data_IF_093651643088
#
_entry.id   IF_093651643088
#
_cell.length_a   1.000
_cell.length_b   1.000
_cell.length_c   1.000
_cell.angle_alpha   90.00
_cell.angle_beta   90.00
_cell.angle_gamma   90.00
#
_symmetry.space_group_name_H-M   'P 1'
#
loop_
_entity.id
_entity.type
_entity.pdbx_description
1 polymer ?
#
# COMPACT_ATOMS: atom_id res chain seq x y z
N UNK A 1 -15.15 -8.65 -0.18
CA UNK A 1 -13.44 -8.03 -0.33
C UNK A 1 -12.84 -9.33 -0.22
N UNK A 2 -11.55 -9.15 -0.83
CA UNK A 2 -10.69 -10.11 -0.80
C UNK A 2 -9.33 -9.19 -0.25
N UNK A 3 -9.06 -9.74 0.71
CA UNK A 3 -7.29 -9.56 1.56
C UNK A 3 -6.20 -9.82 0.95
N UNK A 4 -5.33 -9.42 0.56
CA UNK A 4 -3.94 -9.96 -0.17
C UNK A 4 -3.04 -9.64 1.09
N UNK A 5 -2.11 -10.74 1.41
CA UNK A 5 -0.88 -10.13 2.06
C UNK A 5 -0.05 -10.72 0.58
N UNK A 6 1.22 -9.30 0.56
CA UNK A 6 2.46 -9.95 -0.57
C UNK A 6 3.54 -9.71 0.39
N UNK A 7 4.01 -10.54 0.14
CA UNK A 7 5.47 -10.50 0.99
C UNK A 7 6.43 -9.85 -0.04
N UNK A 8 7.05 -8.92 0.54
CA UNK A 8 8.22 -8.23 -0.03
C UNK A 8 9.95 -9.09 0.14
N UNK A 9 10.50 -8.62 -1.02
CA UNK A 9 12.24 -9.39 -0.61
C UNK A 9 12.86 -8.83 0.71
N UNK A 10 13.51 -9.10 1.51
CA UNK A 10 14.06 -9.16 2.76
C UNK A 10 15.17 -9.42 2.75
N UNK A 11 16.18 -8.69 2.76
CA UNK A 11 17.64 -8.73 2.61
C UNK A 11 18.43 -9.33 4.40
N UNK A 12 17.56 -9.23 5.38
CA UNK A 12 18.11 -9.40 6.55
C UNK A 12 16.96 -10.94 6.73
N UNK A 13 17.88 -12.05 6.73
CA UNK A 13 17.60 -13.57 7.03
C UNK A 13 16.43 -13.46 8.50
N UNK A 14 15.43 -14.23 8.40
CA UNK A 14 14.41 -14.07 9.50
C UNK A 14 13.75 -13.03 9.90
N UNK A 15 13.62 -12.03 8.82
CA UNK A 15 12.95 -11.02 8.90
C UNK A 15 11.82 -11.39 7.59
N UNK A 16 10.45 -10.57 7.75
CA UNK A 16 9.68 -10.82 6.70
C UNK A 16 8.74 -9.04 6.79
N UNK A 17 8.98 -8.73 5.76
CA UNK A 17 8.69 -7.54 5.34
C UNK A 17 6.91 -7.97 4.44
N UNK A 18 5.85 -7.41 5.16
CA UNK A 18 4.93 -7.44 3.86
C UNK A 18 4.20 -6.41 3.82
N UNK A 19 3.31 -6.31 2.77
CA UNK A 19 2.20 -5.35 1.95
C UNK A 19 0.96 -6.24 2.12
N UNK A 20 -0.09 -5.33 2.36
CA UNK A 20 -1.65 -5.39 2.72
C UNK A 20 -2.31 -4.81 1.37
N UNK A 21 -3.19 -5.85 0.68
CA UNK A 21 -3.65 -5.20 -0.22
C UNK A 21 -5.35 -5.84 0.43
N UNK A 22 -6.15 -4.60 -0.46
CA UNK A 22 -7.58 -4.91 -0.27
C UNK A 22 -8.49 -4.80 -1.67
N UNK A 23 -9.12 -5.71 -2.18
CA UNK A 23 -9.84 -6.04 -3.31
C UNK A 23 -10.93 -5.92 -3.05
N UNK A 24 -11.52 -5.09 -4.10
CA UNK A 24 -12.55 -4.61 -4.52
C UNK A 24 -13.36 -5.39 -5.32
N UNK A 25 -14.89 -5.75 -5.68
CA UNK A 25 -15.03 -5.56 -6.96
C UNK A 25 -15.15 -6.83 -7.70
N UNK A 26 -15.14 -6.78 -9.16
CA UNK A 26 -15.70 -7.96 -10.17
C UNK A 26 -13.81 -7.93 -10.31
N UNK A 27 -13.88 -9.34 -10.37
CA UNK A 27 -12.29 -9.84 -11.06
C UNK A 27 -12.03 -9.20 -12.14
N UNK A 28 -12.72 -9.71 -13.05
CA UNK A 28 -13.08 -9.67 -14.51
C UNK A 28 -13.27 -8.10 -15.07
N UNK A 29 -13.64 -7.15 -14.34
CA UNK A 29 -13.89 -5.88 -14.76
C UNK A 29 -12.57 -5.18 -15.31
N UNK A 30 -12.92 -4.64 -16.35
CA UNK A 30 -12.38 -3.71 -17.54
C UNK A 30 -11.71 -2.66 -16.94
N UNK A 31 -12.07 -2.03 -16.41
CA UNK A 31 -11.37 -0.94 -15.00
C UNK A 31 -10.45 -1.07 -14.01
N UNK A 32 -9.77 -1.42 -13.69
CA UNK A 32 -8.86 -1.68 -12.51
C UNK A 32 -8.22 -0.13 -11.87
N UNK A 33 -8.87 -0.01 -10.82
CA UNK A 33 -8.27 1.76 -10.41
C UNK A 33 -7.46 1.20 -9.09
N UNK A 34 -6.25 1.70 -8.87
CA UNK A 34 -5.25 1.44 -7.88
C UNK A 34 -5.10 2.48 -6.94
N UNK A 35 -5.08 2.41 -5.36
CA UNK A 35 -4.76 3.38 -4.46
C UNK A 35 -3.84 3.26 -3.79
N UNK A 36 -2.98 3.72 -3.50
CA UNK A 36 -2.26 3.43 -2.15
C UNK A 36 -2.04 4.79 -1.07
N UNK A 37 -1.89 4.55 -0.03
CA UNK A 37 -1.37 5.38 1.26
C UNK A 37 -0.18 5.44 1.44
N UNK A 38 0.45 6.32 2.11
CA UNK A 38 1.59 5.83 3.33
C UNK A 38 2.88 5.80 2.28
N UNK A 39 3.07 6.63 1.19
CA UNK A 39 4.12 5.99 0.41
C UNK A 39 5.67 6.82 1.18
N UNK A 40 5.34 8.01 1.74
CA UNK A 40 6.00 8.53 3.08
C UNK A 40 5.10 7.59 4.25
N UNK A 41 6.35 6.94 4.61
CA UNK A 41 5.43 6.23 5.89
C UNK A 41 5.34 6.92 7.01
N UNK A 42 5.86 7.99 7.06
CA UNK A 42 5.43 8.91 8.46
C UNK A 42 4.14 9.84 8.27
N UNK A 43 3.66 9.87 7.21
CA UNK A 43 2.82 10.24 6.63
C UNK A 43 1.43 9.87 6.51
N UNK A 44 0.87 9.69 7.90
CA UNK A 44 -0.73 8.98 8.24
C UNK A 44 -1.92 9.67 7.50
N UNK A 45 -1.87 10.69 7.35
CA UNK A 45 -3.69 11.25 6.38
C UNK A 45 -3.92 10.21 5.76
N UNK A 46 -2.64 9.91 4.52
CA UNK A 46 -2.89 8.98 2.95
C UNK A 46 -3.95 7.54 3.78
N UNK A 47 -3.11 7.12 4.88
CA UNK A 47 -3.91 5.85 5.44
C UNK A 47 -5.15 6.12 6.20
N UNK A 48 -5.37 6.80 6.93
CA UNK A 48 -6.73 7.06 7.39
C UNK A 48 -7.85 7.18 5.95
N UNK A 49 -7.20 8.00 4.92
CA UNK A 49 -8.24 7.95 4.28
C UNK A 49 -8.77 6.95 3.63
N UNK A 50 -7.53 6.07 3.09
CA UNK A 50 -7.84 4.88 2.74
C UNK A 50 -8.76 4.23 3.66
N UNK A 51 -8.51 4.22 4.69
CA UNK A 51 -9.13 3.11 5.93
C UNK A 51 -10.85 3.73 6.24
N UNK A 52 -11.22 5.09 6.07
CA UNK A 52 -12.18 5.29 5.70
C UNK A 52 -12.83 4.79 4.44
N UNK A 53 -12.17 4.91 3.20
CA UNK A 53 -12.45 4.69 1.75
C UNK A 53 -12.68 2.94 2.16
N UNK A 54 -12.37 1.87 2.31
CA UNK A 54 -12.04 0.56 2.58
C UNK A 54 -13.87 0.54 3.26
N UNK A 55 -13.93 0.93 4.42
CA UNK A 55 -15.56 1.16 5.17
C UNK A 55 -16.46 1.57 3.87
N UNK A 56 -16.41 2.08 3.40
CA UNK A 56 -17.59 2.70 2.03
C UNK A 56 -17.46 1.24 1.06
N UNK A 57 -16.30 1.11 0.70
CA UNK A 57 -16.47 0.20 -0.40
C UNK A 57 -16.86 -1.52 0.02
N UNK A 58 -16.61 -1.56 1.08
CA UNK A 58 -17.03 -2.87 1.73
C UNK A 58 -18.59 -2.70 1.92
N UNK A 59 -19.45 -1.06 2.40
CA UNK A 59 -20.73 -1.67 2.26
C UNK A 59 -21.07 -1.49 0.39
N UNK A 60 -20.61 -0.81 -0.19
CA UNK A 60 -21.08 -0.44 -1.71
C UNK A 60 -20.60 -2.23 -2.35
N UNK A 61 -19.84 -2.55 -1.96
CA UNK A 61 -19.31 -4.12 -2.92
C UNK A 61 -20.57 -5.44 -1.89
N UNK A 62 -21.21 -5.37 -0.61
CA UNK A 62 -22.26 -5.65 0.02
C UNK A 62 -23.79 -5.18 -1.19
N UNK A 63 -23.78 -4.22 -1.47
CA UNK A 63 -24.93 -3.68 -1.92
C UNK A 63 -25.07 -4.36 -3.93
N UNK A 64 -23.58 -5.11 -4.23
CA UNK A 64 -23.48 -5.20 -5.52
C UNK A 64 -23.52 -3.80 -6.50
N UNK A 65 -22.56 -2.99 -5.51
CA UNK A 65 -23.04 -1.75 -6.92
C UNK A 65 -21.52 -1.54 -7.24
N UNK A 66 -20.37 -2.11 -6.72
CA UNK A 66 -18.93 -1.83 -7.49
C UNK A 66 -19.11 -2.38 -9.15
N UNK A 67 -18.65 -1.68 -10.25
CA UNK A 67 -18.64 -2.23 -11.45
C UNK A 67 -16.89 -2.41 -11.95
N UNK A 68 -16.33 -1.41 -11.16
CA UNK A 68 -15.15 -1.88 -11.70
C UNK A 68 -14.03 -2.60 -10.16
N UNK A 69 -12.73 -2.94 -10.51
CA UNK A 69 -11.58 -3.67 -9.48
C UNK A 69 -11.13 -2.42 -8.94
N UNK A 70 -11.20 -2.77 -7.64
CA UNK A 70 -10.78 -1.37 -6.91
C UNK A 70 -9.61 -2.44 -5.79
N UNK A 71 -8.50 -1.95 -6.00
CA UNK A 71 -7.66 -2.40 -5.15
C UNK A 71 -6.84 -0.94 -4.57
N UNK A 72 -7.07 -1.24 -3.11
CA UNK A 72 -6.40 -0.44 -1.95
C UNK A 72 -5.07 -1.06 -1.06
N UNK A 73 -4.17 -0.19 -1.42
CA UNK A 73 -3.24 -0.24 -0.49
C UNK A 73 -2.80 1.16 0.56
N UNK A 74 -3.54 0.09 1.97
CA UNK A 74 -3.10 1.50 2.99
C UNK A 74 -2.30 1.68 3.24
N UNK A 75 -1.24 0.97 3.51
CA UNK A 75 0.27 1.01 4.23
C UNK A 75 1.14 0.56 3.16
N UNK A 76 1.82 1.25 1.87
CA UNK A 76 2.02 0.81 0.66
C UNK A 76 3.59 0.77 1.46
N UNK A 77 4.19 1.32 2.44
CA UNK A 77 6.06 1.75 2.70
C UNK A 77 5.90 0.81 3.92
N UNK A 78 5.67 -0.27 4.41
CA UNK A 78 5.69 -0.83 5.54
C UNK A 78 7.50 -0.99 5.79
N UNK A 79 8.16 -1.10 5.05
CA UNK A 79 9.58 -0.93 5.30
C UNK A 79 10.18 0.50 5.78
N UNK A 80 9.64 1.49 5.10
CA UNK A 80 9.89 3.43 6.08
C UNK A 80 8.75 3.21 7.16
N UNK A 81 7.67 2.70 7.73
CA UNK A 81 7.28 2.79 8.63
C UNK A 81 7.93 1.98 10.02
N UNK A 82 8.90 1.19 10.11
CA UNK A 82 9.69 0.03 11.02
C UNK A 82 10.76 1.46 11.21
N UNK A 83 11.26 2.33 10.40
CA UNK A 83 12.50 3.36 10.56
C UNK A 83 12.02 4.05 11.74
N UNK A 84 13.08 3.91 13.11
CA UNK A 84 12.99 5.42 13.47
C UNK A 84 14.33 5.62 14.30
N UNK A 85 14.51 6.95 14.85
CA UNK A 85 15.80 7.43 15.14
C UNK A 85 15.27 8.54 16.11
N UNK A 86 15.70 7.91 17.62
CA UNK A 86 15.78 8.73 18.62
C UNK A 86 14.01 9.03 18.72
N UNK A 87 13.35 7.95 18.79
CA UNK A 87 11.60 8.35 19.09
C UNK A 87 10.85 8.86 18.44
N UNK A 88 11.68 9.29 16.73
CA UNK A 88 11.02 9.68 15.80
C UNK A 88 10.79 8.74 14.58
N UNK A 89 9.84 9.03 13.98
CA UNK A 89 9.27 8.03 12.67
C UNK A 89 10.15 8.67 11.43
N UNK A 90 11.23 8.50 11.06
CA UNK A 90 11.66 8.60 9.52
C UNK A 90 11.48 8.09 8.43
N UNK A 91 10.48 7.79 7.90
CA UNK A 91 9.39 7.35 7.04
C UNK A 91 9.32 7.75 5.80
N UNK A 92 10.23 8.81 5.31
CA UNK A 92 10.33 9.53 4.22
C UNK A 92 11.17 8.97 3.53
N UNK A 93 12.65 8.34 3.92
CA UNK A 93 13.62 8.54 3.43
C UNK A 93 14.04 6.88 3.88
N UNK A 94 14.50 6.25 2.94
CA UNK A 94 15.48 4.42 3.18
C UNK A 94 16.63 5.01 3.98
N UNK A 95 16.62 4.82 5.22
CA UNK A 95 18.07 5.08 6.36
C UNK A 95 18.89 4.50 5.72
N UNK A 96 18.81 3.12 4.61
CA UNK A 96 20.19 2.91 4.48
C UNK A 96 21.04 3.12 3.27
N UNK A 97 19.99 3.89 2.30
CA UNK A 97 20.67 4.42 1.00
C UNK A 97 20.60 5.47 0.83
N UNK A 98 19.90 6.78 2.18
CA UNK A 98 19.41 7.69 2.05
C UNK A 98 18.09 8.43 0.52
N UNK A 99 17.58 7.17 -0.13
CA UNK A 99 17.01 7.73 -0.59
C UNK A 99 15.39 8.02 -0.77
N UNK A 100 14.73 9.44 -0.96
CA UNK A 100 13.40 9.59 -0.37
C UNK A 100 12.34 8.77 -1.33
N UNK A 101 11.60 7.51 -0.79
CA UNK A 101 10.67 6.96 -1.34
C UNK A 101 10.03 7.51 -2.11
N UNK A 102 9.40 8.44 -2.50
CA UNK A 102 8.44 8.75 -3.46
C UNK A 102 9.32 10.11 -4.26
N UNK A 103 11.03 9.53 -4.56
CA UNK A 103 11.53 10.24 -5.82
C UNK A 103 12.28 9.57 -5.74
N UNK A 104 11.86 7.95 -6.52
CA UNK A 104 12.65 6.79 -7.08
C UNK A 104 12.79 7.48 -8.88
N UNK A 105 13.97 7.06 -9.31
CA UNK A 105 13.99 7.75 -10.75
C UNK A 105 13.84 6.80 -11.69
N UNK A 106 13.26 5.12 -10.90
CA UNK A 106 13.79 3.97 -11.85
C UNK A 106 12.46 3.09 -11.20
N UNK A 107 11.69 2.86 -12.02
CA UNK A 107 11.03 1.71 -12.90
C UNK A 107 9.61 1.91 -11.65
N UNK A 108 8.71 2.26 -12.43
CA UNK A 108 7.25 2.41 -11.61
C UNK A 108 7.18 0.58 -10.48
N UNK A 109 7.21 1.49 -9.27
CA UNK A 109 7.16 0.06 -8.35
C UNK A 109 5.56 -0.60 -8.72
N UNK A 110 4.38 0.76 -9.07
CA UNK A 110 3.13 -0.44 -9.24
C UNK A 110 3.17 -1.33 -10.47
N UNK A 111 3.89 -1.30 -11.37
CA UNK A 111 4.02 -2.31 -12.91
C UNK A 111 4.20 -3.62 -11.98
N UNK A 112 5.18 -4.09 -10.86
CA UNK A 112 5.32 -5.21 -10.34
C UNK A 112 3.99 -5.40 -9.60
N UNK A 113 3.42 -4.80 -9.10
CA UNK A 113 2.05 -5.10 -8.15
C UNK A 113 1.23 -5.43 -9.07
N UNK A 114 1.03 -5.25 -10.24
CA UNK A 114 -0.65 -5.10 -11.22
C UNK A 114 0.16 -6.43 -12.08
N UNK A 115 1.13 -6.75 -12.13
CA UNK A 115 1.16 -8.06 -12.70
C UNK A 115 1.03 -9.29 -12.12
#
# INVERSE_FOLDING_TARGET
>A
MQKRTIALPCAIPGTETTVTAFCYGPQDAQRHIYLQGSLHADEMPGSLVAYHLCQRLDKLEAQGALQARITVVPLCNTAGLRQSVLFSGVGRFDMAIGQNYNRLRTVPFYERVLA
#
